data_IF_112537048317
#
_entry.id   IF_112537048317
#
_cell.length_a   1.000
_cell.length_b   1.000
_cell.length_c   1.000
_cell.angle_alpha   90.00
_cell.angle_beta   90.00
_cell.angle_gamma   90.00
#
_symmetry.space_group_name_H-M   'P 1'
#
loop_
_entity.id
_entity.type
_entity.pdbx_description
1 polymer ?
#
# COMPACT_ATOMS: atom_id res chain seq x y z
N UNK A 1 6.37 -17.79 -7.55
CA UNK A 1 6.17 -16.73 -6.64
C UNK A 1 5.85 -15.38 -7.43
N UNK A 2 5.15 -14.66 -7.57
CA UNK A 2 4.67 -13.53 -8.27
C UNK A 2 5.34 -12.45 -7.93
N UNK A 3 6.45 -12.50 -6.80
CA UNK A 3 6.48 -10.96 -6.24
C UNK A 3 8.48 -10.71 -6.66
N UNK A 4 7.91 -9.57 -6.68
CA UNK A 4 9.92 -8.86 -7.53
C UNK A 4 9.47 -7.43 -8.83
N UNK A 5 10.64 -7.68 -9.62
CA UNK A 5 10.40 -6.95 -10.29
C UNK A 5 10.05 -7.07 -11.53
N UNK A 6 9.44 -6.44 -12.39
CA UNK A 6 8.36 -6.95 -13.25
C UNK A 6 8.49 -5.80 -14.66
N UNK A 7 9.14 -6.05 -15.62
CA UNK A 7 9.33 -5.30 -16.76
C UNK A 7 7.81 -4.47 -17.48
N UNK A 8 7.38 -3.44 -17.37
CA UNK A 8 6.27 -2.94 -17.73
C UNK A 8 5.80 -2.72 -19.31
N UNK A 9 6.74 -2.64 -19.89
CA UNK A 9 7.45 -1.89 -21.43
C UNK A 9 7.50 -0.46 -21.10
N UNK A 10 7.20 0.54 -20.06
CA UNK A 10 7.63 1.67 -19.71
C UNK A 10 8.80 1.94 -18.64
N UNK A 11 9.41 0.87 -18.26
CA UNK A 11 10.17 0.60 -17.23
C UNK A 11 10.26 -0.24 -16.02
N UNK A 12 10.70 -1.16 -15.06
CA UNK A 12 10.95 -1.61 -14.16
C UNK A 12 9.91 -1.39 -12.95
N UNK A 13 8.65 -2.46 -12.42
CA UNK A 13 7.94 -2.04 -11.30
C UNK A 13 8.39 -3.13 -10.51
N UNK A 14 8.63 -3.16 -8.69
CA UNK A 14 8.63 -4.00 -7.87
C UNK A 14 7.22 -4.20 -7.20
N UNK A 15 6.80 -5.50 -7.35
CA UNK A 15 5.92 -6.03 -6.69
C UNK A 15 5.98 -6.29 -5.32
N UNK A 16 5.04 -5.96 -4.52
CA UNK A 16 5.23 -6.44 -2.61
C UNK A 16 4.21 -6.76 -2.75
N UNK A 17 3.70 -7.92 -1.85
CA UNK A 17 2.21 -7.95 -1.36
C UNK A 17 2.48 -7.99 0.54
N UNK A 18 1.33 -7.54 1.29
CA UNK A 18 1.45 -7.63 2.59
C UNK A 18 0.09 -8.09 3.11
N UNK A 19 0.47 -8.51 4.31
CA UNK A 19 -1.51 -9.01 4.84
C UNK A 19 -1.89 -7.75 5.34
N UNK A 20 -1.35 -6.82 5.89
CA UNK A 20 -2.23 -5.70 6.91
C UNK A 20 -3.11 -4.92 5.83
N UNK A 21 -4.04 -4.82 7.28
CA UNK A 21 -5.73 -4.95 7.07
C UNK A 21 -5.93 -3.56 7.98
N UNK A 22 -5.44 -3.78 9.35
CA UNK A 22 -5.83 -2.39 10.13
C UNK A 22 -5.11 -1.60 9.54
N UNK A 23 -5.22 -0.11 9.95
CA UNK A 23 -4.74 1.58 9.19
C UNK A 23 -3.33 1.31 9.91
N UNK A 24 -2.95 0.85 11.04
CA UNK A 24 -1.22 0.67 11.68
C UNK A 24 -0.87 -0.44 11.32
N UNK A 25 -1.20 -1.38 10.51
CA UNK A 25 -0.22 -2.48 9.35
C UNK A 25 -0.17 -1.62 8.25
N UNK A 26 -1.28 -1.06 7.44
CA UNK A 26 -0.91 -0.35 6.37
C UNK A 26 0.11 0.69 6.77
N UNK A 27 -0.17 1.56 7.53
CA UNK A 27 0.93 2.75 7.52
C UNK A 27 2.24 2.19 8.00
N UNK A 28 2.74 0.89 9.08
CA UNK A 28 3.46 0.73 9.10
C UNK A 28 4.36 0.15 7.69
N UNK A 29 3.77 -0.20 6.77
CA UNK A 29 3.82 -1.12 5.32
C UNK A 29 4.63 0.01 4.67
N UNK A 30 3.89 1.27 4.24
CA UNK A 30 3.71 2.36 3.20
C UNK A 30 5.42 3.18 3.90
N UNK A 31 5.48 3.05 5.52
CA UNK A 31 6.81 3.48 6.16
C UNK A 31 8.19 2.88 5.83
N UNK A 32 7.59 1.62 5.50
CA UNK A 32 8.76 0.70 5.51
C UNK A 32 9.00 0.98 3.99
N UNK A 33 8.01 1.22 3.53
CA UNK A 33 8.00 1.25 1.27
C UNK A 33 8.92 2.31 1.44
N UNK A 34 8.39 3.73 1.82
CA UNK A 34 8.84 5.28 1.51
C UNK A 34 10.61 5.33 2.03
N UNK A 35 10.71 4.56 2.91
CA UNK A 35 12.17 4.63 3.55
C UNK A 35 13.30 3.57 3.02
N UNK A 36 12.46 2.19 2.71
CA UNK A 36 13.29 1.50 1.71
C UNK A 36 13.73 1.80 0.17
N UNK A 37 12.74 2.75 -0.56
CA UNK A 37 12.73 3.09 -1.44
C UNK A 37 12.57 4.53 -1.86
N UNK A 38 12.99 5.56 -1.34
CA UNK A 38 12.60 6.93 -1.45
C UNK A 38 12.31 7.52 -2.61
N UNK A 39 12.87 7.03 -3.60
CA UNK A 39 13.25 7.98 -5.18
C UNK A 39 11.73 7.35 -6.10
N UNK A 40 11.07 6.09 -5.56
CA UNK A 40 10.55 5.26 -5.92
C UNK A 40 8.77 5.59 -5.92
N UNK A 41 8.22 5.81 -7.11
CA UNK A 41 6.60 5.97 -6.85
C UNK A 41 6.17 4.80 -5.91
N UNK A 42 5.55 5.06 -4.99
CA UNK A 42 4.17 4.15 -4.58
C UNK A 42 2.96 4.25 -4.48
N UNK A 43 2.91 3.33 -5.48
CA UNK A 43 1.46 2.51 -6.07
C UNK A 43 1.04 1.68 -4.95
N UNK A 44 -0.53 1.46 -4.17
CA UNK A 44 -0.89 0.68 -3.63
C UNK A 44 -2.31 0.31 -4.53
N UNK A 45 -2.39 -0.92 -4.02
CA UNK A 45 -3.69 -1.69 -4.53
C UNK A 45 -4.45 -2.25 -3.07
N UNK A 46 -5.65 -1.36 -2.67
CA UNK A 46 -5.95 -1.81 -1.07
C UNK A 46 -7.03 -2.56 -0.86
N UNK A 47 -7.40 -3.69 -0.33
CA UNK A 47 -8.57 -4.32 -0.68
C UNK A 47 -9.01 -4.27 0.94
N UNK A 48 -10.03 -3.40 1.18
CA UNK A 48 -10.54 -2.95 2.41
C UNK A 48 -11.10 -4.47 3.51
N UNK A 49 -10.79 -4.91 4.18
CA UNK A 49 -11.32 -6.43 4.99
C UNK A 49 -12.53 -6.00 5.80
N UNK A 50 -13.82 -6.66 5.95
CA UNK A 50 -14.79 -6.53 6.13
C UNK A 50 -15.35 -4.68 6.25
N UNK A 51 -16.96 -4.96 6.21
CA UNK A 51 -18.05 -3.50 6.06
C UNK A 51 -17.46 -3.18 7.74
N UNK A 52 -17.45 -3.90 9.01
CA UNK A 52 -17.46 -3.33 10.38
C UNK A 52 -16.59 -2.38 10.14
N UNK A 53 -14.91 -3.03 10.04
CA UNK A 53 -14.24 -2.30 10.33
C UNK A 53 -13.48 -1.40 9.66
N UNK A 54 -14.03 -1.27 7.97
CA UNK A 54 -13.92 -0.06 7.20
C UNK A 54 -14.79 0.96 8.37
N UNK A 55 -15.99 1.08 8.05
CA UNK A 55 -17.02 2.16 9.18
C UNK A 55 -16.17 2.31 10.43
N UNK A 56 -15.80 1.66 11.27
CA UNK A 56 -15.33 1.65 12.71
C UNK A 56 -13.79 2.50 12.51
N UNK A 57 -12.71 2.20 11.57
CA UNK A 57 -12.18 2.79 11.78
C UNK A 57 -11.45 3.80 10.24
N UNK A 58 -13.17 4.42 9.72
CA UNK A 58 -13.09 5.23 8.57
C UNK A 58 -12.18 5.98 8.15
N UNK A 59 -12.23 7.16 9.43
CA UNK A 59 -10.81 7.93 9.10
C UNK A 59 -9.57 8.13 9.42
N UNK A 60 -9.36 7.00 9.93
CA UNK A 60 -7.81 6.24 10.18
C UNK A 60 -7.52 5.57 8.87
N UNK A 61 -8.26 4.73 7.93
CA UNK A 61 -7.98 4.27 6.82
C UNK A 61 -7.87 5.51 5.75
N UNK A 62 -8.56 6.58 5.70
CA UNK A 62 -8.73 7.50 4.88
C UNK A 62 -7.13 8.80 4.79
N UNK A 63 -6.83 8.88 6.43
CA UNK A 63 -5.38 9.22 6.76
C UNK A 63 -4.46 8.68 6.43
N UNK A 64 -4.45 6.93 6.40
CA UNK A 64 -3.48 6.52 6.04
C UNK A 64 -2.99 5.89 4.11
N UNK A 65 -4.39 5.82 3.94
CA UNK A 65 -4.41 5.54 2.26
C UNK A 65 -4.12 6.69 1.56
N UNK A 66 -3.92 8.19 2.16
CA UNK A 66 -3.63 9.11 1.45
C UNK A 66 -2.19 9.58 1.44
N UNK A 67 -1.46 8.77 2.57
CA UNK A 67 0.14 8.61 1.96
C UNK A 67 1.10 8.15 0.67
N UNK A 68 -0.02 7.57 -0.13
CA UNK A 68 0.53 6.76 -0.95
C UNK A 68 0.13 7.84 -2.27
N UNK A 69 1.28 7.84 -3.62
CA UNK A 69 1.46 8.53 -4.72
C UNK A 69 0.50 8.07 -5.51
N UNK A 70 0.00 6.84 -5.46
CA UNK A 70 -1.83 6.55 -6.78
C UNK A 70 -2.32 5.28 -5.31
N UNK A 71 -3.55 5.43 -5.60
CA UNK A 71 -4.40 4.32 -4.55
C UNK A 71 -5.23 3.64 -5.79
N UNK A 72 -5.55 2.50 -5.76
CA UNK A 72 -6.40 1.47 -6.34
C UNK A 72 -7.11 0.90 -5.71
#
# INVERSE_FOLDING_TARGET
DHLGEYETGKGVAMLVDDYGHHPTEVDVTIQAARSGWTDKRLVMIFQPHRYSRTRDLYDDFANVLEQVDVLI
#
